data_IF_032352036997
#
_entry.id   IF_032352036997
#
_cell.length_a   1.000
_cell.length_b   1.000
_cell.length_c   1.000
_cell.angle_alpha   90.00
_cell.angle_beta   90.00
_cell.angle_gamma   90.00
#
_symmetry.space_group_name_H-M   'P 1'
#
loop_
_entity.id
_entity.type
_entity.pdbx_description
1 polymer ?
#
# COMPACT_ATOMS: atom_id res chain seq x y z
N UNK A 1 1.00 -9.51 17.63
CA UNK A 1 -0.08 -8.31 17.39
C UNK A 1 0.09 -7.82 16.42
N UNK A 2 -0.32 -7.88 15.28
CA UNK A 2 -0.42 -7.43 13.64
C UNK A 2 -0.85 -5.99 14.10
N UNK A 3 0.14 -4.77 13.18
CA UNK A 3 -0.38 -3.63 13.35
C UNK A 3 -0.37 -3.14 11.19
N UNK A 4 -1.82 -2.40 11.59
CA UNK A 4 -1.73 -2.14 9.86
C UNK A 4 -1.68 -0.72 9.85
N UNK A 5 -1.29 0.06 8.77
CA UNK A 5 -0.91 1.39 9.08
C UNK A 5 -1.45 1.63 7.45
N UNK A 6 -2.88 2.54 7.42
CA UNK A 6 -3.58 2.77 6.41
C UNK A 6 -3.32 4.22 6.15
N UNK A 7 -2.96 4.36 5.07
CA UNK A 7 -2.21 5.72 4.04
C UNK A 7 -3.16 5.41 2.61
N UNK A 8 -2.90 7.37 1.84
CA UNK A 8 -3.70 7.63 1.19
C UNK A 8 -2.23 7.75 0.01
N UNK A 9 -2.47 7.53 -1.43
CA UNK A 9 -1.80 7.65 -2.24
C UNK A 9 -2.02 7.65 -3.80
N UNK A 10 -1.15 7.58 -4.50
CA UNK A 10 -1.36 7.54 -6.13
C UNK A 10 -0.50 6.03 -6.48
N UNK A 11 -0.57 5.36 -8.06
CA UNK A 11 0.53 4.62 -8.30
C UNK A 11 0.50 5.88 -9.67
N UNK A 12 1.84 5.91 -9.92
CA UNK A 12 2.62 6.00 -11.67
C UNK A 12 2.77 4.11 -11.63
N UNK A 13 2.51 4.62 -13.25
CA UNK A 13 2.79 3.43 -14.34
C UNK A 13 3.57 4.13 -15.25
N UNK A 14 5.11 3.75 -15.16
CA UNK A 14 6.00 4.40 -16.22
C UNK A 14 6.04 3.40 -17.08
N UNK A 15 6.60 3.64 -18.31
CA UNK A 15 7.06 2.32 -19.57
C UNK A 15 8.37 3.47 -19.95
N UNK A 16 9.78 2.58 -19.56
CA UNK A 16 11.02 2.78 -20.33
C UNK A 16 11.72 1.47 -21.00
N UNK A 17 12.20 2.16 -21.75
CA UNK A 17 12.71 0.55 -23.09
C UNK A 17 12.16 -0.68 -23.12
N UNK A 18 10.81 -0.60 -22.84
CA UNK A 18 9.52 -1.25 -22.98
C UNK A 18 9.46 -2.67 -21.85
N UNK A 19 9.37 -2.20 -21.11
CA UNK A 19 9.45 -2.20 -19.53
C UNK A 19 8.79 -1.28 -18.85
N UNK A 20 7.55 -1.99 -17.90
CA UNK A 20 6.73 -1.11 -17.00
C UNK A 20 6.99 -1.37 -15.62
N UNK A 21 6.94 0.39 -15.11
CA UNK A 21 7.52 0.54 -13.75
C UNK A 21 6.72 0.98 -12.90
N UNK A 22 6.69 0.36 -11.71
CA UNK A 22 5.10 1.19 -11.05
C UNK A 22 6.18 1.88 -9.85
N UNK A 23 5.41 3.26 -9.87
CA UNK A 23 5.47 3.71 -8.61
C UNK A 23 4.71 4.11 -7.84
N UNK A 24 4.79 4.28 -6.59
CA UNK A 24 3.89 4.56 -5.10
C UNK A 24 3.92 5.71 -4.67
N UNK A 25 3.18 6.55 -4.56
CA UNK A 25 3.68 8.20 -4.22
C UNK A 25 2.44 7.70 -2.59
N UNK A 26 3.13 8.32 -1.72
CA UNK A 26 2.25 8.17 0.03
C UNK A 26 2.08 9.64 0.21
N UNK A 27 1.29 10.11 0.51
CA UNK A 27 0.83 11.54 0.84
C UNK A 27 1.06 11.48 2.36
N UNK A 28 1.93 12.93 3.12
CA UNK A 28 2.60 13.00 4.45
C UNK A 28 1.43 12.95 5.55
N UNK A 29 0.66 13.70 4.80
CA UNK A 29 -0.84 14.10 5.89
C UNK A 29 -1.87 12.77 5.45
N UNK A 30 -1.62 11.90 4.96
CA UNK A 30 -2.46 10.92 4.89
C UNK A 30 -2.19 9.80 4.80
N UNK A 31 -1.32 9.37 6.37
CA UNK A 31 -0.80 8.22 6.61
C UNK A 31 0.75 8.01 6.50
N UNK A 32 1.43 8.85 5.48
CA UNK A 32 2.77 9.04 4.78
C UNK A 32 3.85 8.90 6.35
N UNK A 33 3.43 9.91 7.05
CA UNK A 33 4.16 10.04 7.95
C UNK A 33 4.38 8.56 9.30
N UNK A 34 3.23 8.12 9.15
CA UNK A 34 3.36 6.74 10.13
C UNK A 34 4.11 5.67 9.28
N UNK A 35 4.60 6.02 8.11
CA UNK A 35 5.26 4.94 7.25
C UNK A 35 6.72 5.38 7.90
N UNK A 36 6.98 6.70 8.00
CA UNK A 36 9.05 6.61 7.79
C UNK A 36 9.44 6.42 9.13
N UNK A 37 8.72 5.73 10.42
CA UNK A 37 8.87 5.02 11.30
C UNK A 37 9.72 3.84 10.50
N UNK A 38 8.89 2.75 9.22
CA UNK A 38 9.34 1.77 8.89
C UNK A 38 10.55 2.15 7.80
N UNK A 39 10.88 3.05 7.46
CA UNK A 39 12.08 3.14 6.01
C UNK A 39 13.23 2.31 6.69
N UNK A 40 14.09 1.94 5.98
CA UNK A 40 14.68 0.99 5.51
C UNK A 40 14.53 -0.06 6.09
N UNK A 41 13.22 -0.80 6.44
CA UNK A 41 13.10 -2.09 6.68
C UNK A 41 12.65 -2.70 5.78
N UNK A 42 13.20 -4.12 5.48
CA UNK A 42 12.37 -5.27 4.63
C UNK A 42 11.09 -5.66 5.06
N UNK A 43 10.56 -5.32 3.28
CA UNK A 43 9.03 -5.67 3.02
C UNK A 43 8.93 -7.41 2.83
N UNK A 44 8.80 -7.70 3.59
CA UNK A 44 8.07 -9.06 3.42
C UNK A 44 7.37 -9.45 2.33
N UNK A 45 6.65 -8.92 1.81
CA UNK A 45 5.37 -8.57 0.24
C UNK A 45 4.62 -7.86 0.03
N UNK A 46 3.72 -7.96 -0.62
CA UNK A 46 2.84 -7.05 -0.75
C UNK A 46 1.82 -7.82 -1.28
N UNK A 47 0.51 -7.42 -0.41
CA UNK A 47 -1.03 -8.08 -0.11
C UNK A 47 -1.79 -7.08 -1.17
N UNK A 48 -2.72 -7.23 -1.86
CA UNK A 48 -3.42 -6.67 -2.37
C UNK A 48 -4.83 -7.14 -2.19
N UNK A 49 -5.80 -6.46 -1.45
CA UNK A 49 -6.95 -6.39 -0.82
C UNK A 49 -7.90 -6.25 -1.91
N UNK A 50 -9.21 -7.02 -2.46
CA UNK A 50 -9.85 -6.44 -3.11
C UNK A 50 -11.00 -6.93 -2.70
N UNK A 51 -12.01 -5.59 -2.13
CA UNK A 51 -12.87 -5.51 -1.59
C UNK A 51 -13.05 -5.88 -0.36
N UNK A 52 -13.27 -5.64 1.14
CA UNK A 52 -13.96 -6.18 2.00
C UNK A 52 -14.97 -6.03 1.84
N UNK A 53 -15.66 -6.88 0.97
CA UNK A 53 -17.23 -7.30 1.12
C UNK A 53 -17.48 -7.73 2.30
N UNK A 54 -19.22 -7.23 2.69
CA UNK A 54 -20.07 -7.44 3.41
C UNK A 54 -19.21 -8.77 4.23
N UNK A 55 -19.26 -9.17 5.11
CA UNK A 55 -19.19 -10.59 6.11
C UNK A 55 -20.66 -10.51 5.98
N UNK A 56 -21.22 -11.36 5.09
CA UNK A 56 -22.69 -12.51 5.50
C UNK A 56 -22.45 -12.84 6.57
N UNK A 57 -22.41 -12.54 7.90
CA UNK A 57 -23.39 -13.22 8.87
C UNK A 57 -24.30 -13.57 8.79
N UNK A 58 -24.71 -14.88 8.13
CA UNK A 58 -25.53 -15.79 8.36
C UNK A 58 -25.94 -16.97 9.04
N UNK A 59 -25.92 -17.10 10.47
CA UNK A 59 -25.46 -17.72 11.20
C UNK A 59 -26.15 -19.76 10.94
#
# INVERSE_FOLDING_TARGET
MTRVVFFRGSIEVLRRGGKEYVRIYVYSDAGGRRLVRYANKEVEGMVVVEDEGPQDTTD
#
